data_IF_683790230721
#
_entry.id   IF_683790230721
#
_cell.length_a   1.000
_cell.length_b   1.000
_cell.length_c   1.000
_cell.angle_alpha   90.00
_cell.angle_beta   90.00
_cell.angle_gamma   90.00
#
_symmetry.space_group_name_H-M   'P 1'
#
loop_
_entity.id
_entity.type
_entity.pdbx_description
1 polymer ?
#
# COMPACT_ATOMS: atom_id res chain seq x y z
N UNK A 1 -62.97 -9.53 -50.34
CA UNK A 1 -62.25 -9.72 -52.03
C UNK A 1 -60.98 -10.22 -51.66
N UNK A 2 -60.17 -11.07 -52.68
CA UNK A 2 -59.49 -11.57 -52.42
C UNK A 2 -58.24 -10.78 -52.59
N UNK A 3 -56.32 -11.39 -52.28
CA UNK A 3 -54.88 -11.07 -52.89
C UNK A 3 -54.46 -10.48 -51.90
N UNK A 4 -52.68 -10.75 -52.00
CA UNK A 4 -52.52 -11.64 -52.47
C UNK A 4 -50.93 -11.95 -51.59
N UNK A 5 -50.60 -13.28 -51.25
CA UNK A 5 -49.34 -13.65 -51.00
C UNK A 5 -47.96 -13.13 -51.93
N UNK A 6 -47.10 -11.95 -51.34
CA UNK A 6 -46.12 -11.93 -52.10
C UNK A 6 -45.15 -12.72 -51.88
N UNK A 7 -44.49 -13.41 -52.80
CA UNK A 7 -42.99 -14.38 -52.60
C UNK A 7 -41.91 -13.43 -53.07
N UNK A 8 -40.97 -13.52 -52.44
CA UNK A 8 -39.74 -13.00 -52.51
C UNK A 8 -38.78 -14.08 -53.08
N UNK A 9 -37.85 -14.32 -53.98
CA UNK A 9 -37.62 -15.70 -54.37
C UNK A 9 -36.00 -14.91 -54.02
N UNK A 10 -35.36 -16.58 -53.59
CA UNK A 10 -34.18 -17.10 -53.13
C UNK A 10 -33.37 -16.50 -54.47
N UNK A 11 -32.07 -16.10 -54.50
CA UNK A 11 -31.07 -16.48 -55.03
C UNK A 11 -29.77 -15.81 -54.56
N UNK A 12 -28.82 -16.47 -54.08
CA UNK A 12 -27.21 -16.03 -54.24
C UNK A 12 -26.34 -15.00 -53.50
N UNK A 13 -25.88 -14.96 -52.29
CA UNK A 13 -24.28 -14.79 -52.40
C UNK A 13 -23.89 -15.18 -50.92
N UNK A 14 -22.67 -15.96 -50.77
CA UNK A 14 -22.62 -16.93 -49.97
C UNK A 14 -21.83 -15.68 -49.19
N UNK A 15 -21.33 -16.36 -47.53
CA UNK A 15 -20.57 -16.33 -46.87
C UNK A 15 -20.85 -16.66 -45.52
N UNK A 16 -21.41 -18.27 -45.62
CA UNK A 16 -20.86 -18.73 -44.40
C UNK A 16 -19.93 -18.98 -43.75
N UNK A 17 -18.80 -18.35 -43.46
CA UNK A 17 -17.94 -18.60 -42.23
C UNK A 17 -18.16 -19.04 -41.09
N UNK A 18 -18.50 -20.67 -41.20
CA UNK A 18 -18.37 -21.32 -39.80
C UNK A 18 -16.81 -20.98 -39.75
N UNK A 19 -16.34 -20.40 -38.32
CA UNK A 19 -15.18 -20.33 -37.51
C UNK A 19 -15.50 -20.64 -35.89
N UNK A 20 -16.45 -21.62 -35.40
CA UNK A 20 -16.12 -21.84 -34.43
C UNK A 20 -14.89 -22.64 -33.81
N UNK A 21 -14.11 -21.43 -33.58
CA UNK A 21 -12.89 -21.65 -32.59
C UNK A 21 -13.55 -21.93 -31.03
N UNK A 22 -13.66 -23.48 -31.26
CA UNK A 22 -13.86 -23.96 -29.84
C UNK A 22 -11.83 -23.87 -29.43
N UNK A 23 -12.22 -22.94 -28.78
CA UNK A 23 -10.89 -22.61 -27.87
C UNK A 23 -10.82 -23.50 -26.73
N UNK A 24 -9.78 -25.14 -27.41
CA UNK A 24 -9.37 -25.56 -26.65
C UNK A 24 -7.84 -24.95 -25.71
N UNK A 25 -8.84 -24.21 -24.51
CA UNK A 25 -8.14 -24.15 -23.45
C UNK A 25 -7.40 -25.80 -22.68
N UNK A 26 -6.54 -26.00 -23.31
CA UNK A 26 -6.11 -27.41 -22.88
C UNK A 26 -4.87 -26.81 -21.22
N UNK A 27 -5.94 -26.69 -20.25
CA UNK A 27 -5.24 -27.04 -19.19
C UNK A 27 -4.17 -27.04 -18.63
N UNK A 28 -2.98 -26.60 -18.79
CA UNK A 28 -1.49 -27.13 -18.06
C UNK A 28 -2.34 -27.22 -16.43
N UNK A 29 -1.79 -28.51 -16.15
CA UNK A 29 -1.11 -28.74 -14.54
C UNK A 29 -0.74 -27.63 -13.89
N UNK A 30 -1.83 -27.13 -12.82
CA UNK A 30 -1.09 -26.15 -12.10
C UNK A 30 0.65 -26.13 -11.30
N UNK A 31 1.01 -25.37 -10.93
CA UNK A 31 2.45 -25.05 -10.72
C UNK A 31 2.45 -25.69 -8.97
N UNK A 32 3.51 -26.83 -8.57
CA UNK A 32 3.53 -27.29 -7.40
C UNK A 32 4.65 -26.94 -6.70
N UNK A 33 4.78 -26.77 -5.43
CA UNK A 33 6.15 -26.33 -4.52
C UNK A 33 6.11 -27.31 -3.77
N UNK A 34 7.29 -27.68 -3.51
CA UNK A 34 7.44 -28.74 -2.18
C UNK A 34 8.43 -28.28 -0.97
N UNK A 35 7.67 -28.44 -0.07
CA UNK A 35 8.07 -27.32 1.34
C UNK A 35 9.27 -28.32 2.28
N UNK A 36 10.36 -28.51 2.44
CA UNK A 36 10.65 -29.10 3.70
C UNK A 36 11.09 -28.36 4.71
N UNK A 37 10.25 -29.15 5.67
CA UNK A 37 10.61 -28.39 7.06
C UNK A 37 11.06 -29.23 7.63
N UNK A 38 11.30 -29.06 9.38
CA UNK A 38 12.00 -29.49 10.49
C UNK A 38 10.91 -30.83 10.84
N UNK A 39 9.24 -30.54 10.41
CA UNK A 39 8.28 -31.10 11.24
C UNK A 39 7.64 -32.61 10.12
N UNK A 40 7.89 -32.38 8.64
CA UNK A 40 7.90 -33.03 7.73
C UNK A 40 7.96 -32.56 6.34
N UNK A 41 7.68 -32.98 5.30
CA UNK A 41 7.00 -32.20 4.27
C UNK A 41 5.86 -32.43 3.21
N UNK A 42 5.89 -30.86 2.66
CA UNK A 42 4.18 -30.62 2.54
C UNK A 42 4.42 -30.04 1.04
N UNK A 43 3.47 -30.48 0.29
CA UNK A 43 3.39 -29.34 -1.08
C UNK A 43 2.09 -28.84 -1.15
N UNK A 44 2.25 -27.47 -2.14
CA UNK A 44 1.35 -26.64 -2.14
C UNK A 44 1.39 -26.73 -3.96
N UNK A 45 -0.13 -26.70 -3.72
CA UNK A 45 -0.69 -26.58 -5.37
C UNK A 45 -1.27 -24.98 -5.88
N UNK A 46 -0.56 -24.09 -6.62
CA UNK A 46 -0.90 -23.00 -7.05
C UNK A 46 -2.03 -22.57 -7.65
N UNK A 47 -2.28 -21.28 -7.88
CA UNK A 47 -3.44 -21.44 -9.35
C UNK A 47 -3.41 -19.97 -9.87
N UNK A 48 -2.50 -19.62 -10.65
CA UNK A 48 -2.05 -19.23 -11.57
C UNK A 48 -2.86 -18.15 -12.61
N UNK A 49 -3.90 -18.86 -12.77
CA UNK A 49 -5.09 -18.23 -13.33
C UNK A 49 -6.14 -17.75 -12.51
N UNK A 50 -6.13 -17.79 -11.33
CA UNK A 50 -6.77 -16.97 -9.91
C UNK A 50 -6.24 -15.65 -9.68
N UNK A 51 -4.86 -15.93 -9.40
CA UNK A 51 -4.22 -15.59 -8.56
C UNK A 51 -3.01 -14.93 -9.35
N UNK A 52 -2.86 -14.39 -10.53
CA UNK A 52 -1.40 -14.58 -11.30
C UNK A 52 -0.63 -13.61 -10.49
N UNK A 53 -0.59 -12.43 -9.78
CA UNK A 53 0.41 -11.88 -9.21
C UNK A 53 0.90 -12.77 -7.91
N UNK A 54 0.16 -12.95 -6.98
CA UNK A 54 0.54 -13.65 -6.01
C UNK A 54 1.20 -15.07 -6.95
N UNK A 55 0.84 -16.05 -7.47
CA UNK A 55 1.77 -16.38 -8.13
C UNK A 55 2.73 -16.50 -8.59
N UNK A 56 3.09 -15.53 -9.57
CA UNK A 56 4.47 -15.41 -10.09
C UNK A 56 5.51 -14.44 -8.83
N UNK A 57 4.94 -13.83 -7.98
CA UNK A 57 5.50 -13.59 -6.87
C UNK A 57 5.94 -14.37 -6.15
N UNK A 58 5.38 -15.46 -5.30
CA UNK A 58 5.40 -16.23 -4.55
C UNK A 58 6.85 -17.50 -5.46
N UNK A 59 6.18 -17.59 -6.63
CA UNK A 59 7.28 -18.39 -7.04
C UNK A 59 8.65 -18.04 -7.39
N UNK A 60 9.13 -16.49 -7.77
CA UNK A 60 10.42 -15.81 -7.66
C UNK A 60 11.15 -16.25 -6.05
N UNK A 61 10.21 -15.64 -5.30
CA UNK A 61 10.87 -15.99 -4.22
C UNK A 61 11.17 -17.60 -3.69
N UNK A 62 10.32 -18.59 -4.41
CA UNK A 62 10.99 -19.88 -4.14
C UNK A 62 12.31 -20.45 -5.17
N UNK A 63 11.86 -19.52 -6.10
CA UNK A 63 13.28 -19.47 -7.53
C UNK A 63 14.70 -19.06 -6.79
N UNK A 64 14.65 -17.59 -5.76
CA UNK A 64 15.51 -17.08 -5.56
C UNK A 64 16.24 -18.35 -4.55
N UNK A 65 15.39 -19.14 -4.13
CA UNK A 65 15.91 -19.72 -2.58
C UNK A 65 15.39 -19.27 -1.36
N UNK A 66 14.81 -18.16 -1.89
CA UNK A 66 14.63 -17.22 -0.49
C UNK A 66 13.81 -17.61 0.94
N UNK A 67 12.94 -18.72 0.66
CA UNK A 67 12.02 -19.71 2.10
C UNK A 67 12.98 -20.45 2.67
N UNK A 68 14.15 -21.02 1.92
CA UNK A 68 15.51 -21.12 2.59
C UNK A 68 16.02 -20.78 3.93
N UNK A 69 16.07 -21.73 4.99
CA UNK A 69 16.23 -21.73 6.37
C UNK A 69 15.51 -20.45 7.13
N UNK A 70 14.26 -20.25 6.40
CA UNK A 70 13.12 -19.35 7.29
C UNK A 70 12.39 -19.92 8.33
N UNK A 71 11.46 -19.51 8.97
CA UNK A 71 10.61 -19.89 10.16
C UNK A 71 9.35 -19.90 9.75
N UNK A 72 8.52 -20.68 10.28
CA UNK A 72 6.85 -20.22 10.75
C UNK A 72 7.23 -19.43 12.11
N UNK A 73 6.94 -18.37 11.89
CA UNK A 73 7.34 -17.27 12.81
C UNK A 73 5.89 -16.81 13.90
N UNK A 74 4.49 -17.49 12.89
CA UNK A 74 3.49 -17.42 14.16
C UNK A 74 2.70 -18.44 14.20
N UNK A 75 2.19 -19.45 14.72
CA UNK A 75 0.78 -20.38 15.07
C UNK A 75 0.12 -20.27 15.85
N UNK A 76 -0.92 -19.83 15.06
CA UNK A 76 -2.46 -20.01 16.09
C UNK A 76 -3.34 -20.88 16.22
N UNK A 77 -3.04 -21.51 16.54
CA UNK A 77 -4.17 -23.13 16.94
C UNK A 77 -5.73 -22.57 16.20
N UNK A 78 -6.23 -23.56 15.50
CA UNK A 78 -7.53 -23.26 14.71
C UNK A 78 -7.91 -21.94 13.97
N UNK A 79 -6.50 -21.70 13.84
CA UNK A 79 -6.77 -20.42 12.64
C UNK A 79 -5.80 -20.10 11.21
N UNK A 80 -4.33 -20.13 11.79
CA UNK A 80 -3.51 -20.13 10.89
C UNK A 80 -1.78 -20.65 11.11
N UNK A 81 -1.30 -20.98 10.41
CA UNK A 81 0.19 -21.05 10.09
C UNK A 81 0.72 -20.07 9.01
N UNK A 82 1.66 -18.94 9.53
CA UNK A 82 2.34 -18.15 8.95
C UNK A 82 3.65 -18.33 8.88
N UNK A 83 4.52 -18.15 7.57
CA UNK A 83 5.66 -18.09 7.56
C UNK A 83 6.39 -17.34 6.45
N UNK A 84 7.89 -17.56 5.89
CA UNK A 84 8.27 -16.73 4.92
C UNK A 84 8.48 -15.38 4.94
N UNK A 85 9.10 -15.21 6.21
CA UNK A 85 9.53 -13.52 6.05
C UNK A 85 10.69 -13.56 7.17
N UNK A 86 10.74 -14.47 7.82
CA UNK A 86 11.76 -14.38 9.09
C UNK A 86 13.02 -15.75 8.82
N UNK A 87 13.94 -15.32 9.22
CA UNK A 87 15.45 -16.03 10.04
C UNK A 87 14.94 -16.24 11.23
N UNK A 88 15.51 -17.82 11.55
CA UNK A 88 15.96 -17.92 13.11
C UNK A 88 16.44 -16.48 14.02
N UNK A 89 15.77 -16.65 15.18
CA UNK A 89 16.26 -15.72 16.53
C UNK A 89 14.95 -14.23 15.47
N UNK A 90 13.97 -14.34 14.57
CA UNK A 90 13.29 -13.72 13.89
C UNK A 90 13.81 -12.28 13.63
N UNK A 91 14.99 -12.71 12.28
CA UNK A 91 15.34 -11.86 12.05
C UNK A 91 14.76 -11.41 10.38
N UNK A 92 14.29 -10.75 10.68
CA UNK A 92 13.03 -10.07 9.25
C UNK A 92 14.39 -10.65 7.86
N UNK A 93 14.03 -10.84 6.91
CA UNK A 93 14.65 -11.34 5.56
C UNK A 93 14.11 -9.72 4.46
N UNK A 94 15.34 -9.21 4.40
CA UNK A 94 14.65 -8.05 3.14
C UNK A 94 13.51 -8.89 1.74
N UNK A 95 12.67 -8.17 1.31
CA UNK A 95 11.71 -8.31 0.33
C UNK A 95 11.67 -7.56 -0.67
N UNK A 96 11.07 -8.42 -1.72
CA UNK A 96 10.51 -8.01 -3.16
C UNK A 96 9.65 -6.78 -2.49
N UNK A 97 9.63 -6.28 -3.75
CA UNK A 97 7.88 -4.98 -3.70
C UNK A 97 6.65 -5.71 -3.68
N UNK A 98 5.86 -4.85 -2.72
CA UNK A 98 4.57 -5.82 -2.78
C UNK A 98 3.86 -5.15 -3.79
N UNK A 99 2.78 -6.42 -3.43
CA UNK A 99 2.16 -6.52 -5.03
C UNK A 99 0.51 -6.16 -4.62
N UNK A 100 0.01 -5.48 -5.62
CA UNK A 100 -1.23 -5.92 -5.70
C UNK A 100 -2.09 -7.06 -5.16
N UNK A 101 -3.19 -6.92 -4.06
CA UNK A 101 -4.20 -7.73 -3.90
C UNK A 101 -4.84 -8.15 -4.94
N UNK A 102 -5.26 -9.65 -5.07
CA UNK A 102 -5.83 -10.38 -5.38
C UNK A 102 -7.18 -11.19 -4.92
N UNK A 103 -7.50 -10.16 -3.74
CA UNK A 103 -8.52 -11.33 -2.88
C UNK A 103 -9.72 -11.07 -4.00
N UNK A 104 -10.19 -10.23 -4.87
CA UNK A 104 -11.32 -10.10 -5.42
C UNK A 104 -11.64 -11.55 -6.70
N UNK A 105 -10.85 -12.28 -6.61
CA UNK A 105 -10.48 -13.77 -7.13
C UNK A 105 -11.79 -14.24 -6.33
N UNK A 106 -12.23 -14.48 -5.08
CA UNK A 106 -13.45 -14.63 -4.50
C UNK A 106 -13.26 -16.20 -4.01
N UNK A 107 -11.71 -16.47 -4.08
CA UNK A 107 -11.38 -17.41 -3.38
C UNK A 107 -11.50 -17.68 -1.70
N UNK A 108 -12.11 -18.79 -1.07
CA UNK A 108 -12.33 -18.74 -0.05
C UNK A 108 -11.23 -19.14 1.11
N UNK A 109 -10.97 -18.41 2.04
CA UNK A 109 -9.92 -18.95 3.17
C UNK A 109 -10.35 -20.54 4.10
N UNK A 110 -10.51 -21.28 3.03
CA UNK A 110 -10.80 -22.65 3.40
C UNK A 110 -9.67 -23.44 4.29
N UNK A 111 -9.86 -24.38 4.94
CA UNK A 111 -9.06 -25.10 5.38
C UNK A 111 -8.05 -25.88 4.30
N UNK A 112 -6.83 -25.79 4.63
CA UNK A 112 -5.86 -26.43 3.61
C UNK A 112 -5.13 -25.24 2.39
N UNK A 113 -5.85 -23.96 2.58
CA UNK A 113 -5.66 -22.83 1.52
C UNK A 113 -4.42 -21.84 1.68
N UNK A 114 -4.13 -21.71 0.83
CA UNK A 114 -3.02 -20.47 1.46
C UNK A 114 -3.12 -19.63 0.29
N UNK A 115 -2.97 -18.40 1.40
CA UNK A 115 -3.05 -16.56 1.51
C UNK A 115 -2.06 -15.84 1.68
N UNK A 116 -1.66 -15.15 0.74
CA UNK A 116 -0.88 -14.22 0.93
C UNK A 116 -0.78 -12.93 1.98
N UNK A 117 0.12 -13.33 3.21
CA UNK A 117 0.15 -12.42 4.38
C UNK A 117 0.60 -11.37 3.78
N UNK A 118 -0.04 -9.93 4.68
CA UNK A 118 -0.06 -8.58 4.81
C UNK A 118 0.11 -7.67 5.61
N UNK A 119 0.31 -6.14 5.41
CA UNK A 119 -0.13 -4.97 6.58
C UNK A 119 -1.33 -5.09 6.64
N UNK A 120 -1.78 -4.08 7.01
CA UNK A 120 -3.48 -2.93 6.96
C UNK A 120 -4.20 -3.09 5.56
N UNK A 121 -2.85 -2.68 4.90
CA UNK A 121 -3.42 -2.40 3.26
C UNK A 121 -3.73 -3.58 2.40
N UNK A 122 -4.48 -4.04 1.43
CA UNK A 122 -4.50 -5.12 1.29
C UNK A 122 -3.30 -5.71 0.14
N UNK A 123 -2.67 -4.60 -0.64
CA UNK A 123 -1.48 -4.51 -1.56
C UNK A 123 -0.15 -3.84 -1.13
N UNK A 124 -0.49 -4.86 0.30
CA UNK A 124 1.25 -4.72 1.07
C UNK A 124 1.68 -6.58 1.36
N UNK A 125 1.28 -7.43 0.12
CA UNK A 125 1.83 -8.49 0.21
C UNK A 125 3.09 -8.87 -0.46
N UNK A 126 4.46 -9.35 0.11
CA UNK A 126 5.40 -9.47 0.05
C UNK A 126 5.87 -10.85 -0.45
N UNK A 127 6.42 -11.50 0.61
CA UNK A 127 7.24 -12.71 0.11
C UNK A 127 6.36 -13.54 1.59
N UNK A 128 5.57 -13.07 2.84
CA UNK A 128 4.85 -13.72 3.49
C UNK A 128 3.63 -14.68 3.07
N UNK A 129 3.56 -15.55 3.82
CA UNK A 129 2.13 -16.32 3.57
C UNK A 129 1.50 -16.97 4.50
N UNK A 130 0.48 -17.41 4.94
CA UNK A 130 -0.51 -18.32 5.82
C UNK A 130 -1.28 -19.15 4.93
N UNK A 131 -1.46 -20.34 5.96
CA UNK A 131 -2.04 -21.97 5.80
C UNK A 131 -3.33 -21.54 6.71
N UNK A 132 -4.42 -21.66 5.72
CA UNK A 132 -5.47 -21.89 7.04
C UNK A 132 -5.44 -22.80 7.61
N UNK A 133 -5.97 -22.92 8.94
CA UNK A 133 -6.12 -24.28 9.88
C UNK A 133 -7.57 -24.78 10.05
N UNK A 134 -8.85 -23.88 9.71
CA UNK A 134 -10.23 -23.68 9.59
C UNK A 134 -10.73 -22.86 8.40
N UNK A 135 -11.89 -23.04 8.26
CA UNK A 135 -12.87 -21.79 7.34
C UNK A 135 -12.38 -20.12 7.69
N UNK A 136 -11.57 -19.77 8.09
CA UNK A 136 -11.65 -18.29 8.40
C UNK A 136 -12.31 -16.93 7.56
N UNK A 137 -13.99 -17.34 7.56
CA UNK A 137 -14.80 -16.65 6.88
C UNK A 137 -14.62 -15.23 6.78
N UNK A 138 -13.85 -14.55 7.65
CA UNK A 138 -13.45 -12.98 8.40
C UNK A 138 -12.46 -12.72 7.54
N UNK A 139 -11.76 -13.61 6.81
CA UNK A 139 -10.38 -13.25 5.95
C UNK A 139 -10.97 -13.50 4.40
N UNK A 140 -12.35 -13.88 4.37
CA UNK A 140 -12.79 -13.86 3.35
C UNK A 140 -13.89 -12.54 2.64
N UNK A 141 -12.93 -12.27 1.16
CA UNK A 141 -13.43 -11.13 0.35
C UNK A 141 -14.74 -10.53 0.25
N UNK A 142 -14.94 -9.25 0.66
CA UNK A 142 -16.50 -9.27 1.25
C UNK A 142 -17.08 -7.80 -0.25
N UNK A 143 -16.12 -7.15 -0.16
CA UNK A 143 -16.48 -6.47 -1.39
C UNK A 143 -14.56 -5.33 -1.58
N UNK A 144 -14.76 -4.29 -2.20
CA UNK A 144 -13.46 -3.42 -2.63
C UNK A 144 -13.32 -2.60 -1.24
N UNK A 145 -14.12 -2.53 -0.44
CA UNK A 145 -13.77 -1.56 0.85
C UNK A 145 -13.69 -2.69 1.65
N UNK A 146 -13.53 -3.79 1.85
CA UNK A 146 -13.31 -5.26 2.65
C UNK A 146 -12.80 -6.51 1.81
N UNK A 147 -11.72 -5.86 1.40
CA UNK A 147 -10.92 -7.15 0.48
C UNK A 147 -10.48 -8.21 1.07
N UNK A 148 -10.02 -7.87 2.01
CA UNK A 148 -9.46 -8.97 3.04
C UNK A 148 -8.23 -9.86 2.54
N UNK A 149 -7.98 -10.80 2.45
CA UNK A 149 -6.99 -11.92 2.09
C UNK A 149 -7.02 -12.69 0.69
N UNK A 150 -5.89 -12.78 0.07
CA UNK A 150 -6.13 -13.30 -1.33
C UNK A 150 -5.34 -14.87 -1.73
N UNK A 151 -6.04 -15.46 -1.64
CA UNK A 151 -5.93 -16.90 -1.32
C UNK A 151 -5.43 -17.12 -3.10
N UNK A 152 -4.39 -17.80 -3.37
CA UNK A 152 -3.45 -18.13 -4.23
C UNK A 152 -2.61 -19.69 -4.63
N UNK A 153 -3.32 -20.69 -3.51
CA UNK A 153 -3.16 -21.81 -3.86
C UNK A 153 -3.26 -22.58 -2.56
N UNK A 154 -3.18 -24.18 -2.20
CA UNK A 154 -3.83 -24.70 -1.22
C UNK A 154 -2.66 -25.78 -1.15
N UNK A 155 -2.71 -26.60 -0.01
CA UNK A 155 -1.91 -27.58 0.84
C UNK A 155 -2.14 -29.17 -0.24
N UNK A 156 -1.88 -29.53 -1.13
CA UNK A 156 -1.87 -30.51 -2.06
C UNK A 156 -1.78 -31.83 -1.53
N UNK A 157 -0.46 -31.90 -0.78
CA UNK A 157 -0.19 -32.70 0.42
C UNK A 157 0.85 -32.49 1.54
N UNK A 158 0.87 -33.90 2.84
CA UNK A 158 1.12 -33.33 3.65
C UNK A 158 0.10 -32.01 4.55
N UNK A 159 -1.17 -32.05 4.48
CA UNK A 159 -1.71 -31.12 5.66
C UNK A 159 -1.63 -31.99 7.31
N UNK A 160 -0.95 -33.34 7.18
CA UNK A 160 -1.01 -33.80 8.63
C UNK A 160 0.15 -33.37 9.36
N UNK A 161 1.44 -32.85 8.30
CA UNK A 161 2.34 -31.64 8.35
C UNK A 161 2.33 -30.72 9.25
N UNK A 162 1.52 -29.74 8.60
CA UNK A 162 0.58 -28.18 8.90
C UNK A 162 -0.06 -28.89 10.28
N UNK A 163 -1.02 -29.60 10.60
CA UNK A 163 -1.30 -30.59 11.60
C UNK A 163 -0.78 -30.55 12.43
N UNK A 164 0.61 -31.01 12.84
CA UNK A 164 1.72 -31.12 13.10
C UNK A 164 2.34 -29.58 13.81
N UNK A 165 2.44 -29.23 12.99
CA UNK A 165 2.79 -27.59 13.56
C UNK A 165 2.24 -27.16 14.22
N UNK A 166 0.64 -26.88 13.89
CA UNK A 166 -0.36 -26.13 14.36
C UNK A 166 -0.72 -26.37 16.16
N UNK A 167 0.23 -27.17 16.50
CA UNK A 167 -0.17 -27.44 18.03
C UNK A 167 1.05 -27.43 18.80
N UNK A 168 2.53 -26.99 18.10
CA UNK A 168 3.46 -26.76 19.02
C UNK A 168 3.08 -25.66 19.73
N UNK A 169 4.18 -25.98 21.24
CA UNK A 169 4.08 -24.75 21.87
C UNK A 169 4.60 -23.34 21.14
N UNK A 170 3.77 -22.50 22.17
CA UNK A 170 4.06 -21.05 21.57
C UNK A 170 4.14 -19.94 22.74
N UNK A 171 5.02 -18.69 22.52
CA UNK A 171 5.46 -17.87 23.78
C UNK A 171 5.12 -16.81 22.71
N UNK A 172 4.68 -15.32 24.02
CA UNK A 172 5.22 -14.28 23.39
C UNK A 172 6.58 -13.46 23.41
N UNK A 173 6.95 -13.32 22.32
CA UNK A 173 8.40 -13.25 21.89
C UNK A 173 8.43 -11.11 21.53
N UNK A 174 9.04 -10.55 22.40
CA UNK A 174 8.65 -9.23 21.88
C UNK A 174 7.38 -8.60 22.11
N UNK A 175 6.73 -7.63 20.94
CA UNK A 175 5.60 -7.42 20.77
C UNK A 175 4.27 -8.77 19.62
N UNK A 176 5.50 -9.81 19.93
CA UNK A 176 4.32 -10.65 18.62
C UNK A 176 4.04 -11.96 19.91
N UNK A 177 2.98 -12.01 19.56
CA UNK A 177 2.14 -13.02 20.32
C UNK A 177 2.24 -14.24 19.35
N UNK A 178 1.91 -15.80 19.67
CA UNK A 178 1.80 -16.96 18.88
C UNK A 178 3.38 -17.21 18.32
N UNK A 179 4.47 -16.81 18.71
CA UNK A 179 5.54 -17.49 18.14
C UNK A 179 6.09 -18.84 18.44
N UNK A 180 6.66 -19.68 18.22
CA UNK A 180 6.59 -21.42 18.20
C UNK A 180 7.49 -20.85 19.28
N UNK A 181 7.98 -21.67 20.43
CA UNK A 181 8.98 -21.79 21.35
C UNK A 181 10.15 -22.30 20.84
N UNK A 182 10.09 -23.74 19.97
CA UNK A 182 11.33 -24.04 19.20
C UNK A 182 11.07 -23.72 17.76
N UNK A 183 11.64 -22.84 17.05
CA UNK A 183 11.72 -22.62 15.92
C UNK A 183 11.13 -23.93 14.94
N UNK A 184 9.90 -23.89 14.64
CA UNK A 184 9.33 -25.02 13.14
C UNK A 184 10.22 -24.02 11.92
N UNK A 185 11.64 -25.02 11.55
CA UNK A 185 12.52 -24.38 10.23
C UNK A 185 11.41 -24.56 8.99
N UNK A 186 11.73 -23.90 7.92
CA UNK A 186 11.16 -23.98 6.81
C UNK A 186 12.72 -24.16 6.37
N UNK A 187 13.22 -25.97 5.84
CA UNK A 187 14.39 -25.69 5.32
C UNK A 187 14.78 -25.58 3.98
N UNK A 188 13.80 -25.82 3.30
CA UNK A 188 13.80 -25.25 1.74
C UNK A 188 12.30 -25.58 1.29
N UNK A 189 12.13 -24.80 -0.03
CA UNK A 189 10.89 -24.53 -1.04
C UNK A 189 11.12 -24.81 -2.18
N UNK A 190 10.84 -25.39 -3.20
CA UNK A 190 11.32 -26.18 -4.54
C UNK A 190 10.26 -26.07 -5.41
N UNK A 191 10.66 -26.02 -6.78
CA UNK A 191 9.32 -26.49 -7.98
C UNK A 191 9.52 -27.70 -8.00
N UNK A 192 8.10 -28.45 -7.58
CA UNK A 192 7.93 -29.87 -8.56
C UNK A 192 8.26 -29.57 -10.09
N UNK A 193 8.89 -30.58 -10.45
CA UNK A 193 8.73 -30.86 -11.98
C UNK A 193 7.51 -31.60 -12.73
N UNK A 194 6.85 -30.61 -13.69
CA UNK A 194 5.73 -30.81 -14.20
C UNK A 194 6.71 -32.18 -15.13
N UNK A 195 5.91 -33.42 -15.24
CA UNK A 195 6.51 -34.73 -16.59
C UNK A 195 5.53 -34.25 -17.11
N UNK A 196 6.01 -32.87 -18.08
CA UNK A 196 5.29 -32.67 -19.64
C UNK A 196 6.69 -32.92 -20.26
N UNK A 197 6.32 -33.92 -20.97
CA UNK A 197 7.88 -34.16 -22.15
C UNK A 197 7.49 -32.86 -23.31
N UNK A 198 8.23 -31.83 -23.16
CA UNK A 198 7.80 -30.98 -24.21
C UNK A 198 9.65 -31.14 -24.89
N UNK A 199 9.47 -31.34 -26.10
CA UNK A 199 10.51 -31.58 -27.39
C UNK A 199 10.99 -30.04 -27.90
N UNK A 200 12.11 -29.73 -27.17
CA UNK A 200 12.91 -27.83 -27.20
C UNK A 200 13.30 -28.21 -28.28
N UNK A 201 13.03 -27.67 -29.08
CA UNK A 201 14.19 -27.51 -30.78
C UNK A 201 15.12 -26.39 -29.95
N UNK A 202 16.49 -26.75 -30.14
CA UNK A 202 17.43 -25.83 -29.72
C UNK A 202 17.42 -24.52 -30.96
N UNK A 203 17.14 -23.55 -30.70
CA UNK A 203 17.56 -22.72 -31.77
C UNK A 203 18.56 -21.78 -30.88
N UNK A 204 19.95 -21.66 -31.13
CA UNK A 204 21.19 -21.13 -30.58
C UNK A 204 20.77 -19.38 -30.49
N UNK A 205 21.36 -18.60 -29.38
CA UNK A 205 21.35 -17.47 -28.65
C UNK A 205 22.40 -17.10 -29.73
N UNK A 206 21.98 -15.74 -30.40
CA UNK A 206 22.88 -14.49 -30.14
C UNK A 206 22.58 -13.61 -29.55
N UNK A 207 23.67 -13.37 -28.52
CA UNK A 207 23.31 -12.31 -27.26
C UNK A 207 24.19 -10.76 -27.80
N UNK A 208 22.95 -10.35 -27.84
CA UNK A 208 23.27 -8.51 -27.90
C UNK A 208 22.98 -8.36 -26.29
N UNK A 209 24.12 -7.61 -25.96
CA UNK A 209 24.38 -6.56 -24.66
C UNK A 209 22.97 -5.32 -24.86
N UNK A 210 22.31 -6.09 -23.41
CA UNK A 210 21.26 -5.13 -23.35
C UNK A 210 21.80 -4.26 -22.67
N UNK A 211 22.06 -2.69 -22.58
CA UNK A 211 22.28 -1.74 -21.24
C UNK A 211 21.07 -2.00 -20.24
N UNK A 212 21.62 -1.78 -18.66
CA UNK A 212 20.34 -2.00 -18.11
C UNK A 212 19.40 -1.04 -17.58
N UNK A 213 18.36 -0.87 -18.67
CA UNK A 213 17.47 -0.03 -18.13
C UNK A 213 17.10 0.39 -16.48
N UNK A 214 17.40 1.69 -16.48
CA UNK A 214 16.98 1.88 -14.81
C UNK A 214 15.39 1.66 -14.73
N UNK A 215 14.96 0.86 -13.78
CA UNK A 215 13.47 0.55 -13.75
C UNK A 215 13.27 1.22 -12.17
N UNK A 216 12.12 3.08 -12.37
CA UNK A 216 12.41 3.35 -11.68
C UNK A 216 11.64 2.86 -10.25
N UNK A 217 12.60 3.23 -9.11
CA UNK A 217 12.15 2.46 -7.68
C UNK A 217 10.57 2.90 -7.46
N UNK A 218 9.71 3.87 -7.90
CA UNK A 218 8.25 3.72 -7.52
C UNK A 218 7.31 4.33 -8.87
N UNK A 219 6.49 4.02 -8.83
CA UNK A 219 5.42 3.33 -10.14
C UNK A 219 4.73 4.51 -9.93
N UNK A 220 4.22 5.16 -11.22
CA UNK A 220 2.74 6.44 -10.98
C UNK A 220 1.78 5.04 -10.67
N UNK A 221 0.20 6.05 -10.47
CA UNK A 221 -0.80 5.04 -9.85
C UNK A 221 -0.36 3.65 -8.89
N UNK A 222 0.43 3.96 -8.18
CA UNK A 222 0.67 2.62 -7.47
C UNK A 222 1.18 3.10 -6.32
N UNK A 223 2.31 3.74 -6.25
CA UNK A 223 2.93 4.63 -4.83
C UNK A 223 2.57 6.03 -5.28
N UNK A 224 2.45 6.46 -6.07
CA UNK A 224 2.05 8.25 -6.14
C UNK A 224 1.09 8.44 -7.16
N UNK A 225 0.17 9.45 -6.94
CA UNK A 225 -0.54 9.58 -7.77
C UNK A 225 -0.14 11.27 -8.73
N UNK A 226 -0.30 11.22 -10.13
CA UNK A 226 0.09 12.76 -10.78
C UNK A 226 -1.42 13.43 -11.05
N UNK A 227 -1.02 14.20 -10.87
CA UNK A 227 -1.95 15.39 -10.99
C UNK A 227 -2.50 15.38 -12.13
N UNK A 228 -3.90 15.80 -12.45
CA UNK A 228 -3.91 15.61 -14.19
C UNK A 228 -3.54 17.25 -14.78
N UNK A 229 -3.82 18.28 -13.31
CA UNK A 229 -3.16 19.64 -13.71
C UNK A 229 -2.58 20.01 -12.81
N UNK A 230 -0.69 20.20 -13.09
CA UNK A 230 -0.22 20.57 -11.79
C UNK A 230 -0.69 22.27 -11.31
N UNK A 231 -0.74 22.04 -10.03
CA UNK A 231 -1.19 23.18 -9.01
C UNK A 231 0.28 24.25 -9.00
N UNK A 232 0.22 25.58 -9.19
CA UNK A 232 1.06 26.61 -8.74
C UNK A 232 1.97 26.05 -7.66
N UNK A 233 3.34 26.10 -7.42
CA UNK A 233 4.10 26.06 -6.33
C UNK A 233 4.36 27.66 -5.83
N UNK A 234 3.86 27.63 -4.86
CA UNK A 234 4.76 29.21 -3.58
C UNK A 234 6.13 29.41 -4.43
N UNK A 235 7.07 28.76 -4.80
CA UNK A 235 8.29 29.30 -5.09
C UNK A 235 8.70 28.14 -6.92
N UNK A 236 8.44 28.71 -7.23
CA UNK A 236 8.88 27.98 -8.68
C UNK A 236 9.96 27.46 -9.03
N UNK A 237 11.23 28.23 -8.33
CA UNK A 237 12.56 28.30 -8.36
C UNK A 237 13.38 27.25 -7.66
N UNK A 238 12.21 26.41 -6.59
CA UNK A 238 12.32 25.22 -5.84
C UNK A 238 11.82 24.21 -5.87
N UNK A 239 12.23 22.87 -5.76
CA UNK A 239 10.92 21.78 -5.21
C UNK A 239 9.66 21.84 -4.20
N UNK A 240 8.82 22.55 -4.42
CA UNK A 240 8.33 22.53 -3.32
C UNK A 240 7.39 21.10 -2.51
N UNK A 241 7.70 20.98 -1.74
CA UNK A 241 7.22 19.70 -1.05
C UNK A 241 6.06 20.23 0.30
N UNK A 242 4.61 19.75 0.06
CA UNK A 242 3.51 20.04 1.04
C UNK A 242 3.13 19.02 1.86
N UNK A 243 3.10 18.83 3.54
CA UNK A 243 2.44 17.86 4.15
C UNK A 243 1.12 18.53 4.68
N UNK A 244 -0.05 18.22 3.97
CA UNK A 244 -1.13 18.37 3.85
C UNK A 244 -1.67 17.68 5.66
N UNK A 245 -1.95 18.54 6.40
CA UNK A 245 -2.14 17.92 7.65
C UNK A 245 -3.95 18.55 7.96
N UNK A 246 -4.37 17.79 8.91
CA UNK A 246 -5.07 18.66 9.88
C UNK A 246 -4.77 18.64 11.28
N UNK A 247 -5.14 19.45 11.97
CA UNK A 247 -4.62 19.22 13.78
C UNK A 247 -5.84 18.21 14.16
N UNK A 248 -6.91 17.97 13.88
CA UNK A 248 -7.71 16.98 14.58
C UNK A 248 -7.43 15.30 13.58
N UNK A 249 -6.35 14.78 13.44
CA UNK A 249 -5.83 14.00 12.58
C UNK A 249 -4.84 13.18 13.27
N UNK A 250 -5.08 12.12 14.25
CA UNK A 250 -4.39 11.60 15.15
C UNK A 250 -2.95 10.92 13.68
N UNK A 251 -3.20 10.44 12.73
CA UNK A 251 -2.20 9.99 12.32
C UNK A 251 -1.32 10.99 11.45
N UNK A 252 -1.60 12.52 11.11
CA UNK A 252 -0.99 13.48 11.21
C UNK A 252 -0.07 14.08 12.49
N UNK A 253 -0.53 13.80 13.55
CA UNK A 253 0.01 13.84 15.03
C UNK A 253 1.14 13.05 15.06
N UNK A 254 1.17 12.09 14.43
CA UNK A 254 2.02 10.40 14.05
C UNK A 254 3.44 11.03 13.41
N UNK A 255 3.09 11.30 12.58
CA UNK A 255 3.58 11.49 11.30
C UNK A 255 4.62 12.71 11.49
N UNK A 256 4.34 13.70 12.22
CA UNK A 256 4.85 14.98 12.39
C UNK A 256 6.46 14.89 12.88
N UNK A 257 6.96 14.07 13.78
CA UNK A 257 8.42 13.79 13.95
C UNK A 257 9.19 13.34 12.59
N UNK A 258 8.39 12.60 12.01
CA UNK A 258 9.16 11.83 11.01
C UNK A 258 9.59 12.89 9.75
N UNK A 259 8.16 13.63 9.18
CA UNK A 259 8.29 14.67 8.02
C UNK A 259 9.15 15.58 8.70
N UNK A 260 8.97 15.78 9.33
CA UNK A 260 9.86 16.92 10.10
C UNK A 260 11.44 16.40 10.34
N UNK A 261 12.04 15.18 10.21
CA UNK A 261 13.18 15.20 10.73
C UNK A 261 13.66 14.87 8.74
N UNK A 262 12.75 14.54 8.23
CA UNK A 262 13.39 14.18 6.51
C UNK A 262 13.67 15.67 6.02
N UNK A 263 12.59 16.88 6.54
CA UNK A 263 12.64 17.96 5.87
C UNK A 263 14.13 18.97 6.56
N UNK A 264 14.61 18.12 7.45
CA UNK A 264 16.08 18.94 8.51
C UNK A 264 16.58 18.23 7.40
N UNK A 265 16.78 17.47 6.76
CA UNK A 265 18.04 16.63 5.85
C UNK A 265 17.93 17.23 4.30
N UNK A 266 16.72 17.80 4.16
CA UNK A 266 17.31 18.51 2.43
C UNK A 266 17.81 19.45 2.52
N UNK A 267 18.36 19.71 1.14
CA UNK A 267 18.89 21.13 0.80
C UNK A 267 18.09 22.21 0.67
N UNK A 268 18.47 23.31 0.25
CA UNK A 268 18.04 24.33 0.43
C UNK A 268 17.03 24.44 -1.16
N UNK A 269 17.24 23.61 -1.75
CA UNK A 269 16.55 23.95 -3.27
C UNK A 269 15.36 23.08 -2.94
N UNK A 270 14.87 22.56 -1.74
CA UNK A 270 13.55 21.99 -1.50
C UNK A 270 13.25 23.08 -0.66
N UNK A 271 11.57 23.32 -1.16
CA UNK A 271 10.88 24.14 -0.19
C UNK A 271 9.60 23.40 0.72
N UNK A 272 10.13 22.94 1.82
CA UNK A 272 8.97 22.45 2.58
C UNK A 272 7.99 23.14 3.61
N UNK A 273 7.18 22.80 3.40
CA UNK A 273 6.06 22.99 4.50
C UNK A 273 5.12 22.39 5.14
N UNK A 274 4.40 22.76 6.37
CA UNK A 274 3.08 22.34 6.74
C UNK A 274 2.17 22.83 5.85
N UNK A 275 0.71 22.08 5.53
CA UNK A 275 0.18 22.54 4.82
C UNK A 275 -1.34 22.05 5.53
N UNK A 276 -2.48 23.26 6.16
CA UNK A 276 -3.70 22.61 6.71
C UNK A 276 -4.22 22.49 5.79
N UNK A 277 -5.05 21.22 5.60
CA UNK A 277 -6.44 20.86 4.84
C UNK A 277 -7.78 21.21 4.95
N UNK A 278 -8.40 21.94 4.59
CA UNK A 278 -9.49 22.62 4.39
C UNK A 278 -10.82 22.17 3.45
N UNK A 279 -11.55 21.07 3.84
CA UNK A 279 -12.63 20.56 3.65
C UNK A 279 -14.09 20.67 4.66
N UNK A 280 -14.05 21.00 5.89
CA UNK A 280 -14.96 21.89 6.62
C UNK A 280 -15.04 23.08 7.48
N UNK A 281 -15.77 23.11 8.06
CA UNK A 281 -15.94 24.66 9.28
C UNK A 281 -15.02 24.03 10.36
N UNK A 282 -14.70 23.47 11.28
CA UNK A 282 -13.75 22.90 11.97
C UNK A 282 -12.36 23.41 11.51
N UNK A 283 -12.13 22.68 10.52
CA UNK A 283 -10.62 22.32 9.85
C UNK A 283 -10.51 23.77 8.96
N UNK A 284 -11.76 24.56 8.57
CA UNK A 284 -11.18 26.52 8.01
C UNK A 284 -10.76 27.02 9.65
N UNK A 285 -11.34 26.64 10.85
CA UNK A 285 -10.90 27.32 11.88
C UNK A 285 -9.57 26.78 12.45
N UNK A 286 -9.35 26.00 12.23
CA UNK A 286 -7.73 25.23 12.35
C UNK A 286 -6.91 25.58 11.43
N UNK A 287 -7.11 26.07 10.25
CA UNK A 287 -6.12 26.78 9.17
C UNK A 287 -5.83 28.04 9.80
N UNK A 288 -7.17 28.86 10.04
CA UNK A 288 -6.67 30.14 10.16
C UNK A 288 -5.68 29.85 11.28
N UNK A 289 -5.87 29.32 12.81
CA UNK A 289 -5.10 29.01 13.94
C UNK A 289 -3.82 28.49 13.17
N UNK A 290 -3.88 27.91 12.57
CA UNK A 290 -1.93 27.31 11.51
C UNK A 290 -1.02 29.10 10.83
N UNK A 291 -2.34 29.46 9.78
CA UNK A 291 -1.28 30.58 9.76
C UNK A 291 -1.59 32.02 10.67
N UNK A 292 -2.51 31.86 11.72
CA UNK A 292 -1.96 33.09 12.55
C UNK A 292 -0.67 32.63 14.04
N UNK A 293 -0.49 31.58 13.63
CA UNK A 293 0.67 31.03 14.68
C UNK A 293 2.26 31.18 13.93
N UNK A 294 1.76 31.29 12.20
CA UNK A 294 2.85 32.04 11.64
C UNK A 294 3.14 33.31 11.70
N UNK A 295 1.95 34.35 11.56
CA UNK A 295 1.95 35.67 11.26
C UNK A 295 2.75 36.12 13.02
N UNK A 296 2.34 35.20 14.01
CA UNK A 296 2.55 36.20 15.46
C UNK A 296 4.45 35.39 15.81
N UNK A 297 4.83 34.57 14.33
CA UNK A 297 5.88 33.70 14.55
C UNK A 297 6.29 32.99 15.84
N UNK A 298 4.85 32.59 16.29
CA UNK A 298 5.04 31.27 17.57
C UNK A 298 4.26 30.07 16.61
N UNK A 299 4.89 29.45 15.77
CA UNK A 299 4.40 28.82 15.06
C UNK A 299 5.15 27.45 15.96
N UNK A 300 6.22 27.31 16.12
CA UNK A 300 6.94 26.41 16.72
C UNK A 300 6.56 26.00 18.40
N UNK A 301 6.62 26.77 18.85
CA UNK A 301 5.60 27.31 20.18
C UNK A 301 4.09 26.24 20.48
N UNK A 302 3.59 26.58 19.06
CA UNK A 302 1.96 26.47 19.14
C UNK A 302 1.97 25.40 18.17
N UNK A 303 2.35 24.66 17.55
CA UNK A 303 1.86 23.51 16.59
C UNK A 303 1.86 22.09 17.06
N UNK A 304 2.61 21.49 17.48
CA UNK A 304 2.81 20.48 18.12
C UNK A 304 2.04 20.47 19.56
N UNK A 305 2.14 21.30 20.24
CA UNK A 305 1.38 21.34 21.94
C UNK A 305 -0.80 21.50 21.46
N UNK A 306 -0.76 22.22 20.45
CA UNK A 306 -2.24 22.30 19.53
C UNK A 306 -2.74 20.87 19.12
N UNK A 307 -1.86 20.39 18.63
CA UNK A 307 -1.40 19.10 18.15
C UNK A 307 -2.12 17.91 19.21
N UNK A 308 -1.42 17.82 20.34
CA UNK A 308 -1.64 16.94 21.37
C UNK A 308 -2.63 17.68 21.90
N UNK A 309 -3.21 18.56 22.40
CA UNK A 309 -4.36 19.21 22.87
C UNK A 309 -5.53 18.51 22.31
N UNK A 310 -5.45 18.66 20.99
CA UNK A 310 -6.75 18.24 20.39
C UNK A 310 -7.00 16.66 20.14
N UNK A 311 -5.41 15.61 19.82
CA UNK A 311 -5.92 14.54 19.78
C UNK A 311 -5.41 13.06 20.55
N UNK A 312 -4.66 13.71 21.60
CA UNK A 312 -4.11 13.25 22.53
C UNK A 312 -4.99 13.71 24.02
N UNK A 313 -5.46 15.19 24.30
CA UNK A 313 -5.98 15.42 25.13
C UNK A 313 -7.51 15.23 25.17
N UNK A 314 -7.88 14.92 24.20
CA UNK A 314 -9.36 15.39 23.42
C UNK A 314 -10.00 16.81 23.88
N UNK A 315 -9.02 17.54 24.06
CA UNK A 315 -9.40 19.62 24.33
C UNK A 315 -10.46 19.57 23.20
N UNK A 316 -11.80 20.39 23.53
CA UNK A 316 -12.89 20.72 22.73
C UNK A 316 -12.59 22.22 22.48
N UNK A 317 -12.14 22.28 20.96
CA UNK A 317 -11.42 24.17 20.42
C UNK A 317 -12.77 23.82 18.88
N UNK A 318 -13.72 25.22 19.96
CA UNK A 318 -14.87 25.15 18.70
C UNK A 318 -14.83 26.44 18.24
N UNK A 319 -14.00 27.38 18.84
CA UNK A 319 -14.14 28.73 18.16
C UNK A 319 -12.97 29.39 18.40
N UNK A 320 -12.96 31.00 17.88
CA UNK A 320 -11.91 31.68 18.22
C UNK A 320 -11.81 32.01 19.33
N UNK A 321 -12.51 32.11 20.55
CA UNK A 321 -11.85 32.32 21.93
C UNK A 321 -11.29 30.98 22.45
N UNK A 322 -11.66 29.78 22.20
CA UNK A 322 -10.68 28.70 22.77
C UNK A 322 -9.86 28.62 22.20
N UNK A 323 -9.81 29.46 20.86
CA UNK A 323 -7.79 29.09 20.63
C UNK A 323 -7.47 29.94 21.11
N UNK A 324 -7.87 31.18 21.46
CA UNK A 324 -7.28 32.66 22.24
C UNK A 324 -6.61 32.02 23.24
N UNK A 325 -7.53 31.63 24.08
CA UNK A 325 -7.11 31.19 25.12
C UNK A 325 -6.42 29.63 25.15
N UNK A 326 -6.35 29.08 24.27
CA UNK A 326 -5.04 27.92 23.53
C UNK A 326 -3.46 29.17 23.85
N UNK A 327 -3.48 30.09 23.00
CA UNK A 327 -2.37 30.79 22.07
C UNK A 327 -1.86 31.76 23.62
N UNK A 328 -2.76 31.81 24.00
CA UNK A 328 -2.35 33.01 25.33
C UNK A 328 -1.88 31.95 26.81
N UNK A 329 -1.92 30.99 26.52
CA UNK A 329 -0.84 29.75 27.58
C UNK A 329 0.72 29.58 27.22
N UNK A 330 0.48 30.26 25.52
CA UNK A 330 2.17 30.39 24.95
C UNK A 330 2.80 31.49 24.27
N UNK A 331 2.25 32.61 25.68
CA UNK A 331 2.83 33.66 25.84
C UNK A 331 2.01 34.72 24.70
N UNK A 332 1.03 34.50 23.79
CA UNK A 332 0.58 35.57 23.18
C UNK A 332 -1.17 36.42 23.73
N UNK A 333 -0.98 37.30 24.00
CA UNK A 333 -1.88 38.16 24.73
C UNK A 333 -3.28 37.83 23.59
N UNK A 334 -4.19 38.03 24.40
CA UNK A 334 -5.61 36.91 23.37
C UNK A 334 -6.44 38.33 22.49
N UNK A 335 -6.00 39.58 22.62
CA UNK A 335 -6.16 40.83 21.82
C UNK A 335 -5.64 40.95 20.47
N UNK A 336 -4.06 40.61 20.81
CA UNK A 336 -3.19 40.50 19.43
C UNK A 336 -3.89 39.28 18.67
N UNK A 337 -3.67 37.72 19.02
CA UNK A 337 -4.38 36.72 18.38
C UNK A 337 -5.74 37.06 17.73
N UNK A 338 -6.92 38.04 18.56
CA UNK A 338 -7.74 38.17 17.65
C UNK A 338 -7.89 38.98 16.65
N UNK A 339 -6.74 40.02 16.13
CA UNK A 339 -6.63 40.61 15.56
C UNK A 339 -6.16 40.11 14.42
N UNK A 340 -4.75 39.37 14.49
CA UNK A 340 -3.98 38.86 13.37
C UNK A 340 -4.70 37.89 13.17
N UNK A 341 -5.53 36.86 13.68
CA UNK A 341 -6.77 35.69 13.60
C UNK A 341 -7.52 36.10 12.45
N UNK A 342 -8.23 37.28 12.58
CA UNK A 342 -9.21 38.34 11.89
C UNK A 342 -8.82 38.86 10.46
N UNK A 343 -7.12 39.48 10.41
CA UNK A 343 -6.58 39.97 9.34
C UNK A 343 -6.83 39.24 8.09
N UNK A 344 -7.58 39.95 7.26
CA UNK A 344 -7.42 39.63 5.74
C UNK A 344 -6.56 38.58 5.00
N UNK A 345 -4.97 39.27 5.74
CA UNK A 345 -3.76 38.17 5.01
C UNK A 345 -4.36 36.59 5.76
N UNK A 346 -4.27 35.97 6.84
CA UNK A 346 -4.92 35.28 7.40
C UNK A 346 -6.36 34.42 6.77
N UNK A 347 -7.05 35.28 6.41
CA UNK A 347 -8.45 35.14 5.72
C UNK A 347 -8.20 34.52 4.50
N UNK A 348 -7.06 35.30 3.67
CA UNK A 348 -6.93 34.97 2.19
C UNK A 348 -5.99 33.77 2.49
N UNK A 349 -5.08 33.31 3.10
CA UNK A 349 -4.02 32.56 3.64
C UNK A 349 -5.28 31.49 3.63
N UNK A 350 -6.07 31.18 4.27
CA UNK A 350 -6.81 30.10 4.71
C UNK A 350 -8.00 29.48 3.45
N UNK A 351 -8.56 30.99 2.37
CA UNK A 351 -8.95 30.44 1.34
C UNK A 351 -8.26 30.00 0.06
N UNK A 352 -7.10 30.11 -0.09
CA UNK A 352 -5.96 30.39 -0.86
C UNK A 352 -5.79 28.74 -0.75
N UNK A 353 -5.67 28.20 0.96
CA UNK A 353 -5.32 26.89 0.72
C UNK A 353 -6.38 26.19 0.58
N UNK A 354 -8.16 26.49 1.15
CA UNK A 354 -8.83 25.63 0.86
C UNK A 354 -9.21 25.67 -0.81
N UNK A 355 -8.50 26.46 -1.48
CA UNK A 355 -8.84 26.20 -3.20
C UNK A 355 -7.64 25.39 -3.61
N UNK A 356 -6.24 24.95 -3.22
CA UNK A 356 -5.59 24.01 -3.69
C UNK A 356 -5.38 22.94 -2.50
N UNK A 357 -6.28 23.08 -1.73
CA UNK A 357 -6.72 21.31 -1.46
C UNK A 357 -8.10 21.03 -2.40
N UNK A 358 -8.50 21.47 -3.04
CA UNK A 358 -9.75 21.53 -3.90
C UNK A 358 -9.31 20.93 -4.92
N UNK A 359 -8.21 21.90 -5.61
CA UNK A 359 -7.40 21.56 -6.53
C UNK A 359 -6.65 20.08 -6.80
N UNK A 360 -5.71 19.82 -5.62
CA UNK A 360 -4.91 18.84 -5.65
C UNK A 360 -6.17 17.17 -5.45
N UNK A 361 -7.30 17.15 -5.20
CA UNK A 361 -8.31 16.97 -4.57
C UNK A 361 -8.01 15.25 -4.16
N UNK A 362 -6.81 15.87 -2.75
CA UNK A 362 -6.62 14.44 -1.74
C UNK A 362 -7.72 13.63 -1.41
N UNK A 363 -7.44 12.22 -0.90
CA UNK A 363 -8.48 11.33 -0.42
C UNK A 363 -8.70 11.31 1.07
N UNK A 364 -7.07 12.41 1.38
CA UNK A 364 -7.04 12.68 3.43
C UNK A 364 -5.99 13.37 3.80
N UNK A 365 -5.78 13.06 4.90
CA UNK A 365 -4.57 13.43 5.88
C UNK A 365 -4.27 12.29 6.15
N UNK A 366 -2.77 12.41 6.92
CA UNK A 366 -1.84 13.14 5.95
C UNK A 366 -1.35 12.51 4.30
N UNK A 367 -1.41 13.68 3.97
CA UNK A 367 -1.22 13.36 2.43
C UNK A 367 0.14 14.61 1.80
N UNK A 368 1.21 13.98 1.19
CA UNK A 368 2.52 14.77 0.70
C UNK A 368 1.86 14.92 -0.65
N UNK A 369 2.55 16.42 -1.10
CA UNK A 369 2.08 16.90 -2.52
C UNK A 369 3.76 17.07 -2.73
N UNK A 370 4.31 16.74 -4.01
CA UNK A 370 5.65 17.22 -4.50
C UNK A 370 5.64 17.85 -5.59
N UNK A 371 6.35 18.94 -5.79
CA UNK A 371 6.23 20.23 -7.00
C UNK A 371 4.85 20.48 -7.36
N UNK A 372 3.54 19.72 -6.38
CA UNK A 372 2.18 20.99 -7.18
C UNK A 372 1.83 19.83 -8.22
N UNK A 373 2.69 18.78 -8.22
CA UNK A 373 2.36 17.38 -9.92
C UNK A 373 2.48 16.21 -9.19
N UNK A 374 2.56 15.91 -8.20
CA UNK A 374 2.55 14.28 -7.14
C UNK A 374 1.98 14.34 -6.12
N UNK A 375 1.06 13.18 -5.68
CA UNK A 375 0.36 13.48 -4.37
C UNK A 375 0.78 11.78 -4.42
N UNK A 376 1.06 11.75 -2.66
CA UNK A 376 1.17 10.66 -2.27
C UNK A 376 0.97 10.40 -1.24
N UNK A 377 -0.20 9.62 -0.58
CA UNK A 377 -1.08 9.31 0.35
C UNK A 377 -0.43 7.77 0.83
N UNK A 378 -0.91 7.71 2.27
CA UNK A 378 -0.58 6.61 2.51
C UNK A 378 -0.83 5.38 1.93
N UNK A 379 -2.04 5.23 1.85
CA UNK A 379 -2.37 3.88 1.23
C UNK A 379 -1.24 3.52 0.05
N UNK A 380 -1.55 4.65 -1.15
CA UNK A 380 -0.06 4.06 -2.06
C UNK A 380 1.28 3.80 -2.01
N UNK A 381 1.85 4.68 -1.14
CA UNK A 381 3.19 4.60 -0.77
C UNK A 381 3.53 3.13 -0.14
N UNK A 382 2.45 2.64 0.75
CA UNK A 382 2.14 1.61 1.29
C UNK A 382 2.53 2.07 3.22
N UNK A 383 2.49 3.41 3.16
CA UNK A 383 2.33 3.36 5.24
C UNK A 383 3.50 4.66 5.55
N UNK A 384 3.49 5.61 6.39
CA UNK A 384 4.18 6.85 6.51
C UNK A 384 5.62 7.09 6.43
N UNK A 385 6.16 5.94 6.77
CA UNK A 385 7.37 6.13 6.04
C UNK A 385 7.96 5.76 4.70
N UNK A 386 7.00 4.87 4.38
CA UNK A 386 7.15 4.68 2.77
C UNK A 386 6.46 6.15 1.88
N UNK A 387 5.86 7.05 2.90
CA UNK A 387 5.73 7.95 2.35
C UNK A 387 6.57 9.25 1.77
N UNK A 388 7.58 9.03 2.60
CA UNK A 388 8.41 10.16 2.89
C UNK A 388 9.76 9.31 2.06
N UNK A 389 9.83 7.96 1.67
CA UNK A 389 11.00 7.17 0.66
C UNK A 389 10.58 7.64 -0.91
N UNK A 390 9.16 7.55 -1.20
CA UNK A 390 8.80 8.23 -2.42
C UNK A 390 8.49 9.61 -2.56
N UNK A 391 8.30 10.37 -1.26
CA UNK A 391 8.77 11.93 -1.62
C UNK A 391 9.61 12.28 -2.02
N UNK A 392 11.23 11.45 -1.46
CA UNK A 392 12.60 11.32 -1.64
C UNK A 392 12.80 11.32 -3.21
N UNK A 393 12.29 10.49 -3.52
CA UNK A 393 12.18 9.57 -5.13
C UNK A 393 11.79 11.15 -5.89
N UNK A 394 10.65 11.73 -5.78
CA UNK A 394 9.92 12.35 -6.48
C UNK A 394 10.54 14.19 -5.97
N UNK A 395 11.32 14.01 -5.19
CA UNK A 395 11.87 15.21 -5.21
C UNK A 395 13.04 15.31 -6.04
N UNK A 396 13.97 14.26 -5.95
CA UNK A 396 14.63 13.55 -6.91
C UNK A 396 14.80 13.91 -8.39
N UNK A 397 13.25 13.63 -8.42
CA UNK A 397 12.88 13.40 -10.38
C UNK A 397 12.39 14.88 -10.73
N UNK A 398 12.39 16.02 -9.61
CA UNK A 398 12.03 17.24 -9.97
C UNK A 398 13.16 17.86 -10.63
N UNK A 399 14.43 17.83 -9.21
CA UNK A 399 15.77 17.94 -9.60
C UNK A 399 16.51 17.88 -10.91
N UNK A 400 16.15 16.87 -11.27
CA UNK A 400 17.06 16.51 -12.38
C UNK A 400 15.98 17.17 -13.54
N UNK A 401 14.97 17.42 -13.31
CA UNK A 401 14.22 18.79 -14.38
C UNK A 401 14.39 20.05 -14.37
N UNK A 402 14.53 20.50 -13.41
CA UNK A 402 14.89 21.98 -12.85
C UNK A 402 16.40 22.40 -12.93
N UNK A 403 17.08 21.22 -13.29
CA UNK A 403 18.67 21.53 -13.73
C UNK A 403 18.93 21.22 -15.63
N UNK A 404 18.17 20.81 -16.32
CA UNK A 404 17.43 21.02 -17.97
C UNK A 404 17.02 22.46 -18.17
#
# INVERSE_FOLDING_TARGET
MKFKKIKFSLFTLIALFMFGALSNAQAGKNPEVEFKTSMGTFRMELYPDKAPLSVENFLKYVDDGFYDNTIFHRVVKDFVVQGGGYEPGLKKKETRKAIKSESSNRLKNLRGTVAMARRNHPDTATSQFFINLTHNKELDYKNKYMPRYAVFGKISKGMDVIDKISVVETAQVEKRANVPVEDVMLISAKRVASKTKTVVKKEKAKTKSASASYVEPYVEGEHYIVLDKPVPTRNSSKVEVIEMFSYGCPHCYEFEPSVKGWAKEQSADVDFWFFPAVWNKPMALYARAFYAAHELNVFEKIHMPLFKAIVIENKSIRDEADLADFFNKFGVEKAKFKVVFNSAKVIEQADEAKLRVKNYKPSGVPEIVVNGKYRIDRMHAGGMKEMLEVTEFLVNKERRQLKK
#
